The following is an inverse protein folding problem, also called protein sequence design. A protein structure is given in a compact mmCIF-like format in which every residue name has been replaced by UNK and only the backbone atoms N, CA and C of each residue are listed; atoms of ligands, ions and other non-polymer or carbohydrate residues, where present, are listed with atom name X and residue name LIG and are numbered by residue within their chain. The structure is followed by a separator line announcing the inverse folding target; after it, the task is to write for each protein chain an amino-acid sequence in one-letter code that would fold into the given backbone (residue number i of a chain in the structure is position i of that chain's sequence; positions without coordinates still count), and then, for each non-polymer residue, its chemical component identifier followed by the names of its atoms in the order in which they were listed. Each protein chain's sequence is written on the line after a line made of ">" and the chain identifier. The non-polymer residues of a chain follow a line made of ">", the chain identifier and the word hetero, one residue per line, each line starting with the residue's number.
data_IF_431456108968
#
_entry.id   IF_431456108968
#
_cell.length_a   1.000
_cell.length_b   1.000
_cell.length_c   1.000
_cell.angle_alpha   90.00
_cell.angle_beta   90.00
_cell.angle_gamma   90.00
#
_symmetry.space_group_name_H-M   'P 1'
#
loop_
_entity.id
_entity.type
_entity.pdbx_description
1 polymer ?
#
# COMPACT_ATOMS: atom_id res chain seq x y z
N UNK A 1 -10.67 16.30 -7.41
CA UNK A 1 -9.71 17.16 -7.14
C UNK A 1 -8.47 17.32 -8.16
N UNK A 2 -8.31 18.08 -8.83
CA UNK A 2 -7.42 18.32 -10.29
C UNK A 2 -6.14 19.08 -9.07
N UNK A 3 -4.83 18.51 -9.75
CA UNK A 3 -4.35 18.84 -8.57
C UNK A 3 -2.87 19.63 -9.92
N UNK A 4 -2.26 20.55 -9.86
CA UNK A 4 -1.62 21.14 -11.41
C UNK A 4 -0.22 20.52 -11.36
N UNK A 5 0.04 20.28 -12.61
CA UNK A 5 1.25 19.69 -13.17
C UNK A 5 2.31 21.09 -12.91
N UNK A 6 2.33 21.49 -11.23
CA UNK A 6 4.17 21.99 -11.17
C UNK A 6 5.32 21.19 -10.73
N UNK A 7 6.32 21.39 -11.31
CA UNK A 7 7.42 20.57 -10.92
C UNK A 7 7.70 20.19 -9.50
N UNK A 8 7.75 21.75 -8.72
CA UNK A 8 7.88 21.37 -7.05
C UNK A 8 7.17 20.13 -6.45
N UNK A 9 6.44 19.75 -6.76
CA UNK A 9 5.45 18.54 -5.95
C UNK A 9 6.23 17.23 -6.67
N UNK A 10 6.58 17.08 -7.68
CA UNK A 10 7.26 16.07 -8.26
C UNK A 10 8.75 15.90 -7.48
N UNK A 11 9.46 16.90 -7.39
CA UNK A 11 10.76 17.02 -6.75
C UNK A 11 10.50 16.77 -5.02
N UNK A 12 9.95 17.39 -4.42
CA UNK A 12 9.31 17.37 -2.98
C UNK A 12 8.76 15.48 -2.94
N UNK A 13 8.40 14.95 -3.94
CA UNK A 13 7.81 13.61 -3.31
C UNK A 13 8.85 13.08 -3.65
N UNK A 14 9.88 13.42 -4.50
CA UNK A 14 11.13 12.43 -4.86
C UNK A 14 11.99 12.57 -3.99
N UNK A 15 12.36 13.93 -3.35
CA UNK A 15 13.21 14.10 -1.92
C UNK A 15 12.83 13.20 -1.09
N UNK A 16 11.33 13.15 -0.35
CA UNK A 16 11.20 12.03 0.38
C UNK A 16 11.26 10.96 0.25
N UNK A 17 10.86 10.69 -1.18
CA UNK A 17 11.35 9.11 -1.65
C UNK A 17 12.43 8.73 -1.34
N UNK A 18 13.62 9.48 -2.03
CA UNK A 18 14.70 9.36 -1.67
C UNK A 18 15.29 8.90 -0.35
N UNK A 19 14.99 9.92 0.75
CA UNK A 19 15.16 10.11 1.58
C UNK A 19 14.83 8.92 2.47
N UNK A 20 13.36 8.23 2.27
CA UNK A 20 12.61 7.25 2.84
C UNK A 20 13.33 5.87 2.26
N UNK A 21 14.14 5.85 1.07
CA UNK A 21 14.81 4.78 0.34
C UNK A 21 16.53 4.36 1.11
N UNK A 22 16.52 5.73 1.94
CA UNK A 22 18.00 5.65 2.33
C UNK A 22 18.44 5.95 3.66
N UNK A 23 17.34 6.33 4.44
CA UNK A 23 17.47 6.88 6.10
C UNK A 23 16.10 5.64 6.78
N UNK A 24 16.57 4.44 7.36
CA UNK A 24 16.44 3.35 7.82
C UNK A 24 15.51 4.05 9.15
N UNK A 25 15.97 4.96 9.88
CA UNK A 25 15.74 5.47 11.04
C UNK A 25 14.25 5.88 10.83
N UNK A 26 14.33 7.02 9.62
CA UNK A 26 13.22 7.81 9.38
C UNK A 26 11.92 6.88 8.82
N UNK A 27 12.19 5.78 7.97
CA UNK A 27 11.34 4.78 7.68
C UNK A 27 10.84 3.65 9.06
N UNK A 28 11.72 3.72 9.97
CA UNK A 28 11.24 3.16 10.99
C UNK A 28 10.09 3.54 11.07
N UNK A 29 10.44 5.19 11.97
CA UNK A 29 9.91 6.18 13.00
C UNK A 29 8.36 6.30 12.03
N UNK A 30 8.00 6.30 10.57
CA UNK A 30 6.46 6.17 10.28
C UNK A 30 5.76 5.37 11.10
N UNK A 31 4.51 5.91 11.71
CA UNK A 31 2.92 5.12 11.99
C UNK A 31 2.96 4.49 10.75
N UNK A 32 1.60 3.55 11.56
CA UNK A 32 0.86 2.73 10.18
C UNK A 32 0.06 3.71 9.21
N UNK A 33 -0.26 5.03 9.98
CA UNK A 33 -0.95 5.64 9.14
C UNK A 33 -0.11 6.33 7.88
N UNK A 34 0.79 7.31 8.89
CA UNK A 34 1.98 7.49 8.23
C UNK A 34 2.78 7.30 7.10
N UNK A 35 3.06 5.70 7.19
CA UNK A 35 3.22 4.97 6.02
C UNK A 35 2.50 4.65 4.84
N UNK A 36 0.69 3.85 5.49
CA UNK A 36 -0.37 4.41 4.23
C UNK A 36 -0.35 5.54 3.51
N UNK A 37 -0.14 6.64 4.01
CA UNK A 37 0.05 7.90 2.98
C UNK A 37 1.16 8.09 2.42
N UNK A 38 2.33 7.39 3.38
CA UNK A 38 3.20 7.58 2.22
C UNK A 38 3.24 6.92 1.18
N UNK A 39 3.04 5.45 1.27
CA UNK A 39 2.69 4.73 -0.07
C UNK A 39 2.02 5.32 -0.66
N UNK A 40 0.67 5.74 -0.56
CA UNK A 40 -0.74 6.48 -1.45
C UNK A 40 -0.07 7.62 -2.47
N UNK A 41 1.07 8.67 -1.71
CA UNK A 41 1.40 9.52 -2.25
C UNK A 41 2.54 9.20 -3.23
N UNK A 42 3.26 8.35 -3.04
CA UNK A 42 4.54 7.54 -3.78
C UNK A 42 3.77 7.26 -5.29
N UNK A 43 2.45 6.34 -4.93
CA UNK A 43 1.99 5.85 -6.06
C UNK A 43 1.39 6.47 -7.16
N UNK A 44 1.25 7.91 -6.90
CA UNK A 44 1.22 8.85 -8.26
C UNK A 44 1.80 9.17 -9.00
N UNK A 45 3.50 8.38 -8.52
CA UNK A 45 4.69 8.81 -9.37
C UNK A 45 5.56 7.31 -9.83
N UNK A 46 4.93 6.02 -9.87
CA UNK A 46 4.94 5.01 -10.11
C UNK A 46 6.08 4.62 -10.90
N UNK A 47 6.55 5.27 -11.99
CA UNK A 47 7.71 5.69 -13.09
C UNK A 47 9.12 5.72 -12.56
N UNK A 48 8.90 6.39 -11.01
CA UNK A 48 10.29 7.22 -10.95
C UNK A 48 11.10 6.28 -9.83
N UNK A 49 12.34 6.56 -9.98
CA UNK A 49 13.32 5.37 -9.54
C UNK A 49 12.98 5.53 -8.10
N UNK A 50 12.99 6.40 -7.32
CA UNK A 50 13.35 7.22 -5.81
C UNK A 50 11.70 6.39 -5.24
N UNK A 51 10.66 6.90 -6.13
CA UNK A 51 9.59 6.72 -5.67
C UNK A 51 9.36 4.70 -5.85
N UNK A 52 10.11 4.26 -6.36
CA UNK A 52 9.86 2.80 -6.13
C UNK A 52 11.08 2.29 -5.70
N UNK A 53 11.98 2.66 -5.23
CA UNK A 53 12.98 2.09 -3.77
C UNK A 53 11.92 2.41 -2.79
N UNK A 54 11.98 3.89 -2.25
CA UNK A 54 11.28 3.80 -1.29
C UNK A 54 9.38 2.99 -1.23
N UNK A 55 8.91 2.78 -2.13
CA UNK A 55 7.95 1.73 -2.01
C UNK A 55 8.68 0.36 -1.56
N UNK A 56 9.76 -0.08 -2.34
CA UNK A 56 10.05 -1.30 -1.83
C UNK A 56 10.56 -1.44 -0.46
N UNK A 57 10.95 -0.33 -0.18
CA UNK A 57 11.54 -0.49 1.62
C UNK A 57 9.89 -0.21 2.63
N UNK A 58 9.32 0.05 2.42
CA UNK A 58 8.59 0.69 3.11
C UNK A 58 7.36 -0.36 2.79
N UNK A 59 6.77 -1.41 1.82
CA UNK A 59 6.63 -2.80 1.76
C UNK A 59 7.30 -4.15 2.15
N UNK A 60 8.74 -3.53 2.18
CA UNK A 60 9.64 -4.60 3.03
C UNK A 60 9.53 -4.77 4.43
N UNK A 61 9.06 -3.62 5.41
CA UNK A 61 8.94 -2.70 6.25
C UNK A 61 7.62 -3.63 6.45
N UNK A 62 6.04 -3.45 6.07
CA UNK A 62 5.13 -3.99 6.12
C UNK A 62 4.76 -5.52 5.83
N UNK A 63 5.66 -6.37 4.95
CA UNK A 63 5.64 -7.22 4.89
C UNK A 63 6.38 -8.17 6.30
N UNK A 64 7.82 -8.00 6.98
CA UNK A 64 8.16 -8.41 8.07
C UNK A 64 6.97 -7.70 9.20
N UNK A 65 6.49 -6.61 9.54
CA UNK A 65 5.83 -6.15 10.62
C UNK A 65 4.44 -6.68 10.97
N UNK A 66 4.23 -7.54 11.13
CA UNK A 66 2.99 -8.02 11.59
C UNK A 66 2.38 -7.01 12.33
N UNK A 67 2.93 -6.27 13.42
CA UNK A 67 2.01 -5.48 14.41
C UNK A 67 1.53 -4.28 13.53
N UNK A 68 2.77 -3.72 12.91
CA UNK A 68 2.34 -2.81 11.63
C UNK A 68 1.24 -3.10 10.76
N UNK A 69 1.48 -4.14 10.44
CA UNK A 69 0.20 -4.46 9.07
C UNK A 69 -0.86 -4.81 10.33
N UNK A 70 -1.27 -5.04 11.21
CA UNK A 70 -2.80 -5.16 12.11
C UNK A 70 -2.84 -3.59 12.47
N UNK A 71 -1.76 -2.50 12.80
CA UNK A 71 -2.17 -1.44 13.36
C UNK A 71 -2.72 -0.31 12.16
N UNK A 72 -2.80 -0.75 10.70
CA UNK A 72 -3.66 -0.20 9.39
C UNK A 72 -4.94 -0.53 10.01
N UNK A 73 -5.49 0.71 10.24
CA UNK A 73 -6.60 0.59 10.20
C UNK A 73 -7.64 0.78 8.84
N UNK A 74 -8.76 0.45 8.07
CA UNK A 74 -9.45 0.18 7.48
C UNK A 74 -8.99 1.04 5.86
N UNK A 75 -8.92 2.28 6.32
CA UNK A 75 -8.61 3.20 5.14
C UNK A 75 -7.11 3.31 4.84
N UNK A 76 -6.34 2.57 5.53
CA UNK A 76 -4.51 2.34 5.53
C UNK A 76 -4.57 0.98 4.99
N UNK A 77 -5.53 -0.23 5.55
CA UNK A 77 -6.00 -0.83 4.34
C UNK A 77 -5.90 -0.76 2.81
N UNK A 78 -7.13 -0.06 2.65
CA UNK A 78 -7.25 0.08 1.30
C UNK A 78 -6.64 1.03 0.44
N UNK A 79 -5.98 1.94 0.59
CA UNK A 79 -4.41 2.60 0.05
C UNK A 79 -3.47 2.38 0.07
N UNK A 80 -3.01 1.51 1.21
CA UNK A 80 -1.72 0.83 0.84
C UNK A 80 -2.18 -0.19 -0.42
N UNK A 81 -2.89 -1.39 -0.48
CA UNK A 81 -3.11 -2.22 -1.18
C UNK A 81 -3.54 -1.52 -2.41
N UNK A 82 -3.73 -0.51 -3.03
CA UNK A 82 -3.85 0.50 -4.07
C UNK A 82 -2.44 0.78 -4.27
N UNK A 83 -2.03 1.46 -3.76
CA UNK A 83 -0.58 2.13 -3.82
C UNK A 83 0.36 0.94 -4.46
N UNK A 84 0.38 -0.57 -3.72
CA UNK A 84 1.33 -1.54 -3.97
C UNK A 84 0.69 -2.01 -5.88
N UNK A 85 -0.39 -2.14 -5.37
CA UNK A 85 -1.19 -2.38 -7.01
C UNK A 85 -0.40 -1.55 -8.26
N UNK A 86 0.31 -0.03 -8.12
CA UNK A 86 1.39 0.18 -9.01
C UNK A 86 2.73 -0.55 -9.21
N UNK A 87 3.00 -1.35 -8.75
CA UNK A 87 3.92 -2.35 -8.71
C UNK A 87 3.85 -4.20 -8.23
N UNK A 88 3.04 -4.34 -9.03
CA UNK A 88 2.39 -5.25 -9.57
C UNK A 88 3.68 -6.91 -9.12
N UNK A 89 4.30 -6.52 -10.28
CA UNK A 89 6.03 -7.08 -10.70
C UNK A 89 6.97 -7.19 -9.66
N UNK A 90 6.92 -6.35 -8.00
CA UNK A 90 7.78 -6.16 -7.24
C UNK A 90 7.54 -7.20 -6.23
N UNK A 91 8.39 -8.57 -5.76
CA UNK A 91 7.51 -9.61 -4.99
C UNK A 91 7.58 -8.76 -3.60
N UNK A 92 8.05 -7.93 -3.36
CA UNK A 92 7.79 -7.26 -1.59
C UNK A 92 6.68 -6.61 -1.79
N UNK A 93 6.21 -6.02 -2.65
CA UNK A 93 4.70 -5.32 -2.84
C UNK A 93 3.69 -6.93 -2.97
N UNK A 94 4.13 -8.01 -3.78
CA UNK A 94 3.06 -9.11 -3.88
C UNK A 94 2.89 -9.53 -2.64
N UNK A 95 4.14 -9.74 -1.98
CA UNK A 95 4.35 -10.08 -0.06
C UNK A 95 3.21 -9.32 0.64
N UNK A 96 3.63 -8.33 0.57
CA UNK A 96 2.55 -7.31 1.68
C UNK A 96 1.28 -7.33 0.80
N UNK A 97 1.13 -6.83 -0.46
CA UNK A 97 -0.55 -7.61 -0.01
C UNK A 97 -1.31 -9.12 -0.20
N UNK A 98 0.07 -9.60 -0.38
CA UNK A 98 -0.63 -10.88 0.30
C UNK A 98 -0.92 -10.96 1.48
N UNK A 99 -0.18 -10.23 2.66
CA UNK A 99 -0.39 -10.27 3.87
C UNK A 99 -1.37 -9.58 4.75
N UNK A 100 -1.87 -8.61 3.75
CA UNK A 100 -2.94 -7.45 3.80
C UNK A 100 -4.05 -8.68 3.09
N UNK A 101 -4.68 -9.10 2.22
CA UNK A 101 -5.41 -9.66 1.55
C UNK A 101 -5.83 -11.22 2.93
N UNK A 102 -4.82 -11.80 3.19
CA UNK A 102 -4.91 -12.29 4.45
C UNK A 102 -5.32 -12.26 5.70
N UNK A 103 -5.15 -10.92 5.76
CA UNK A 103 -5.49 -10.14 7.03
C UNK A 103 -7.18 -9.69 6.93
N UNK A 104 -7.61 -8.84 5.22
CA UNK A 104 -8.92 -9.27 5.11
C UNK A 104 -9.99 -9.82 4.80
N UNK A 105 -9.36 -11.08 4.58
CA UNK A 105 -10.24 -12.87 4.00
C UNK A 105 -10.31 -13.34 5.75
N UNK A 106 -9.52 -12.89 7.01
CA UNK A 106 -9.93 -13.19 7.96
C UNK A 106 -10.69 -12.43 9.28
N UNK A 107 -10.02 -10.78 9.12
CA UNK A 107 -10.55 -9.97 9.93
C UNK A 107 -12.22 -9.41 8.95
N UNK A 108 -13.18 -9.96 9.66
CA UNK A 108 -14.69 -9.23 9.23
C UNK A 108 -14.79 -8.16 10.17
N UNK A 109 -14.47 -7.66 10.86
CA UNK A 109 -15.21 -6.24 11.69
C UNK A 109 -13.76 -5.21 10.53
N UNK A 110 -12.56 -5.23 10.36
CA UNK A 110 -11.94 -4.97 9.33
C UNK A 110 -12.87 -4.62 7.82
N UNK A 111 -13.61 -5.55 7.25
CA UNK A 111 -14.17 -5.84 6.05
C UNK A 111 -15.65 -4.83 6.21
N UNK A 112 -16.09 -4.95 7.64
CA UNK A 112 -17.30 -4.23 7.19
C UNK A 112 -16.81 -2.75 7.76
N UNK A 113 -15.87 -2.46 8.06
CA UNK A 113 -15.60 -1.19 8.72
C UNK A 113 -14.50 -0.36 7.08
N UNK A 114 -14.48 -1.13 6.31
CA UNK A 114 -14.39 -0.45 4.73
C UNK A 114 -15.39 0.18 4.28
N UNK A 115 -15.21 1.45 3.89
CA UNK A 115 -15.62 2.27 3.07
C UNK A 115 -16.12 1.68 1.66
N UNK A 116 -17.15 2.05 1.01
CA UNK A 116 -17.41 1.83 -0.34
C UNK A 116 -16.31 2.14 -1.13
N UNK A 117 -15.57 3.06 -0.96
CA UNK A 117 -14.08 3.29 -2.17
C UNK A 117 -13.70 2.30 -1.76
N UNK A 118 -12.60 2.58 -0.21
CA UNK A 118 -12.21 1.38 0.61
C UNK A 118 -12.09 0.04 -0.23
N UNK A 119 -13.41 -0.63 -0.55
CA UNK A 119 -13.44 -1.76 -1.13
C UNK A 119 -13.18 -1.70 -2.51
N UNK A 120 -13.93 -1.13 -3.68
CA UNK A 120 -13.22 -0.82 -4.77
C UNK A 120 -11.86 -0.76 -4.91
N UNK A 121 -11.18 0.24 -3.96
CA UNK A 121 -9.99 0.10 -4.13
C UNK A 121 -9.51 -1.07 -4.02
N UNK A 122 -9.90 -2.08 -2.95
CA UNK A 122 -8.94 -3.19 -2.36
C UNK A 122 -9.32 -4.25 -3.63
N UNK A 123 -10.80 -4.09 -3.61
CA UNK A 123 -10.81 -5.29 -5.42
C UNK A 123 -10.03 -4.94 -6.49
N UNK A 124 -9.71 -3.73 -6.86
CA UNK A 124 -9.04 -3.21 -8.10
C UNK A 124 -7.44 -3.75 -7.53
N UNK A 125 -7.28 -3.65 -6.51
CA UNK A 125 -5.60 -4.14 -6.22
C UNK A 125 -5.35 -5.08 -6.28
N UNK A 126 -6.03 -6.34 -5.24
CA UNK A 126 -6.11 -7.43 -5.11
C UNK A 126 -6.34 -7.78 -7.05
N UNK A 127 -6.83 -7.15 -7.98
CA UNK A 127 -6.83 -8.25 -9.60
C UNK A 127 -5.51 -7.96 -10.11
N UNK A 128 -4.67 -7.57 -9.53
CA UNK A 128 -3.46 -7.36 -10.00
C UNK A 128 -2.36 -8.75 -9.77
N UNK A 129 -2.78 -9.27 -8.75
CA UNK A 129 -2.11 -10.73 -8.91
C UNK A 129 -3.02 -11.76 -8.20
N UNK A 130 -3.79 -11.93 -9.51
CA UNK A 130 -4.32 -13.53 -9.62
C UNK A 130 -3.49 -14.52 -9.60
N UNK A 131 -4.19 -15.94 -9.19
CA UNK A 131 -3.58 -16.78 -8.60
C UNK A 131 -2.66 -16.61 -7.67
N UNK A 132 -3.28 -15.78 -6.38
CA UNK A 132 -2.82 -15.72 -5.07
C UNK A 132 -3.77 -16.05 -4.50
N UNK A 133 -4.01 -17.56 -3.72
CA UNK A 133 -4.92 -17.75 -2.75
C UNK A 133 -5.58 -16.51 -1.70
N UNK A 134 -4.10 -16.33 -1.27
CA UNK A 134 -5.36 -14.74 -0.38
C UNK A 134 -5.83 -13.56 -0.84
N UNK A 135 -5.26 -13.32 -1.95
CA UNK A 135 -5.81 -12.41 -2.79
C UNK A 135 -7.28 -12.76 -3.21
N UNK A 136 -7.87 -14.30 -3.65
CA UNK A 136 -8.53 -15.05 -4.54
C UNK A 136 -9.83 -14.70 -3.26
N UNK A 137 -8.96 -15.68 -1.82
CA UNK A 137 -10.06 -15.45 -0.83
C UNK A 137 -10.49 -13.96 -0.39
N UNK A 138 -10.03 -13.04 -0.03
CA UNK A 138 -9.94 -11.61 0.05
C UNK A 138 -11.19 -11.01 -1.03
N UNK A 139 -10.82 -11.31 -2.39
CA UNK A 139 -11.85 -10.49 -3.43
C UNK A 139 -13.20 -11.27 -3.06
N UNK A 140 -13.28 -12.60 -3.07
CA UNK A 140 -14.22 -13.27 -2.78
C UNK A 140 -15.46 -12.79 -1.43
N UNK A 141 -14.88 -12.56 -0.16
CA UNK A 141 -15.21 -12.11 1.12
C UNK A 141 -15.80 -10.82 0.48
N UNK A 142 -15.18 -10.12 -0.20
CA UNK A 142 -15.68 -8.41 -0.39
C UNK A 142 -16.47 -8.34 -1.64
N UNK A 143 -16.75 -9.32 -2.36
CA UNK A 143 -17.25 -8.98 -3.57
C UNK A 143 -18.90 -9.74 -3.28
N UNK A 144 -18.98 -10.68 -2.05
CA UNK A 144 -20.11 -11.21 -1.59
C UNK A 144 -21.04 -10.61 -0.33
#
# INVERSE_FOLDING_TARGET
>A
SKWPDTPDWADAANALASRLANDRHLLNALNPQQMANALNALSKWPDTPDCTAAVKALASRLANDRHLLNALNPQGVANTLNALSKWPDVDVSQASADALASRLANDRELRNALSHIGVTQALNALSKWPERANCESATDVLAG
#
